data_IF_760883355860
#
_entry.id   IF_760883355860
#
_cell.length_a   1.000
_cell.length_b   1.000
_cell.length_c   1.000
_cell.angle_alpha   90.00
_cell.angle_beta   90.00
_cell.angle_gamma   90.00
#
_symmetry.space_group_name_H-M   'P 1'
#
loop_
_entity.id
_entity.type
_entity.pdbx_description
1 polymer ?
#
# COMPACT_ATOMS: atom_id res chain seq x y z
N UNK A 1 10.67 -5.67 -15.78
CA UNK A 1 9.68 -4.63 -14.57
C UNK A 1 8.23 -5.14 -14.33
N UNK A 2 8.14 -6.49 -13.41
CA UNK A 2 6.94 -6.66 -13.24
C UNK A 2 5.96 -5.84 -12.58
N UNK A 3 5.35 -5.25 -13.31
CA UNK A 3 4.14 -4.49 -13.03
C UNK A 3 2.57 -4.95 -11.83
N UNK A 4 3.65 -5.28 -10.75
CA UNK A 4 2.22 -5.45 -9.66
C UNK A 4 1.50 -4.09 -9.65
N UNK A 5 0.24 -5.30 -10.16
CA UNK A 5 -0.76 -3.86 -10.36
C UNK A 5 -1.43 -3.64 -9.23
N UNK A 6 -1.04 -2.80 -8.69
CA UNK A 6 -1.32 -2.32 -7.09
C UNK A 6 -2.74 -1.78 -7.57
N UNK A 7 -3.84 -2.88 -7.75
CA UNK A 7 -5.15 -2.53 -7.78
C UNK A 7 -5.83 -1.71 -6.69
N UNK A 8 -6.75 -0.85 -7.65
CA UNK A 8 -7.33 0.33 -6.36
C UNK A 8 -8.00 -0.83 -5.15
N UNK A 9 -7.55 -0.11 -4.62
CA UNK A 9 -8.25 -0.62 -3.00
C UNK A 9 -9.90 -0.21 -3.01
N UNK A 10 -10.66 -0.98 -3.39
CA UNK A 10 -11.86 -0.76 -3.14
C UNK A 10 -12.45 -0.42 -1.80
N UNK A 11 -14.04 -0.07 -1.66
CA UNK A 11 -14.45 0.65 -0.51
C UNK A 11 -14.31 -0.12 0.65
N UNK A 12 -13.40 0.98 1.84
CA UNK A 12 -13.04 -0.15 3.25
C UNK A 12 -11.88 -0.81 2.85
N UNK A 13 -11.13 -0.87 1.92
CA UNK A 13 -9.78 -1.20 1.91
C UNK A 13 -8.51 -0.26 1.98
N UNK A 14 -7.24 -0.07 2.24
CA UNK A 14 -6.63 0.69 2.42
C UNK A 14 -5.02 -0.52 2.02
N UNK A 15 -3.97 0.24 1.84
CA UNK A 15 -2.81 -0.01 0.96
C UNK A 15 -1.68 0.20 3.17
N UNK A 16 -1.32 -0.92 2.71
CA UNK A 16 0.02 -1.12 4.01
C UNK A 16 1.19 -1.27 3.07
N UNK A 17 2.28 -0.01 3.63
CA UNK A 17 3.58 -0.29 2.76
C UNK A 17 4.55 -0.37 4.12
N UNK A 18 5.48 -1.66 3.82
CA UNK A 18 6.31 -2.15 4.79
C UNK A 18 7.94 -1.95 3.74
N UNK A 19 8.36 -0.92 4.37
CA UNK A 19 9.69 -0.91 4.75
C UNK A 19 11.17 -1.74 5.44
N UNK A 20 12.07 -1.52 5.10
CA UNK A 20 13.43 -2.37 4.76
C UNK A 20 13.54 -2.33 6.60
N UNK A 21 13.34 -1.61 7.07
CA UNK A 21 13.63 -1.77 8.53
C UNK A 21 12.45 -2.21 9.45
N UNK A 22 11.16 -2.26 9.10
CA UNK A 22 10.03 -2.20 9.91
C UNK A 22 9.50 -1.28 9.96
N UNK A 23 9.32 -0.51 9.33
CA UNK A 23 8.75 1.04 8.68
C UNK A 23 7.11 0.76 7.85
N UNK A 24 6.37 1.08 8.83
CA UNK A 24 5.01 0.71 8.18
C UNK A 24 4.13 2.10 8.29
N UNK A 25 3.37 2.07 6.61
CA UNK A 25 2.84 3.45 6.40
C UNK A 25 1.26 2.91 6.04
N UNK A 26 0.38 3.37 6.28
CA UNK A 26 -1.34 2.77 6.47
C UNK A 26 -1.60 3.79 5.38
N UNK A 27 -1.92 3.76 4.49
CA UNK A 27 -2.49 4.77 3.43
C UNK A 27 -3.74 4.10 2.53
N UNK A 28 -4.74 5.48 2.15
CA UNK A 28 -6.44 4.76 1.42
C UNK A 28 -5.85 4.99 0.36
N UNK A 29 -4.90 6.08 -0.26
CA UNK A 29 -4.23 6.55 -1.60
C UNK A 29 -3.80 5.84 -2.08
N UNK A 30 -4.24 5.54 -3.18
CA UNK A 30 -3.65 5.03 -4.32
C UNK A 30 -2.01 5.05 -4.79
N UNK A 31 -2.49 6.64 -4.78
CA UNK A 31 -1.12 7.61 -5.59
C UNK A 31 -0.13 7.08 -4.65
N UNK A 32 -0.31 7.12 -3.38
CA UNK A 32 0.91 7.50 -1.94
C UNK A 32 1.42 6.15 -1.89
N UNK A 33 0.73 5.04 -2.43
CA UNK A 33 0.84 3.67 -2.36
C UNK A 33 2.28 3.03 -3.33
N UNK A 34 1.76 3.75 -4.60
CA UNK A 34 2.44 3.44 -5.74
C UNK A 34 4.01 4.40 -5.58
N UNK A 35 3.68 5.24 -4.90
CA UNK A 35 5.11 5.99 -4.51
C UNK A 35 5.92 5.30 -3.42
N UNK A 36 5.16 4.48 -2.46
CA UNK A 36 5.64 4.04 -1.23
C UNK A 36 6.81 3.08 -2.37
N UNK A 37 5.82 2.12 -2.91
CA UNK A 37 6.62 0.80 -3.89
C UNK A 37 7.52 1.35 -4.82
N UNK A 38 7.51 3.08 -5.59
CA UNK A 38 8.53 2.90 -6.44
C UNK A 38 9.99 3.37 -5.50
N UNK A 39 10.01 3.26 -4.26
CA UNK A 39 11.08 3.51 -3.03
C UNK A 39 11.45 2.03 -2.61
N UNK A 40 10.47 0.82 -2.90
CA UNK A 40 11.09 -0.45 -2.55
C UNK A 40 10.23 -0.48 -1.83
N UNK A 41 9.35 -0.06 -0.84
CA UNK A 41 8.20 -0.49 -0.03
C UNK A 41 7.62 -1.99 -0.48
N UNK A 42 7.47 -3.07 0.06
CA UNK A 42 6.89 -4.11 -0.03
C UNK A 42 5.09 -3.21 0.22
N UNK A 43 4.17 -3.31 -0.87
CA UNK A 43 3.04 -2.28 -0.54
C UNK A 43 1.21 -3.85 -0.59
N UNK A 44 0.92 -3.80 0.69
CA UNK A 44 -0.62 -4.83 0.85
C UNK A 44 -1.69 -4.25 0.54
N UNK A 45 -2.34 -5.01 0.09
CA UNK A 45 -3.96 -4.11 0.77
C UNK A 45 -4.11 -4.97 2.37
N UNK A 46 -4.86 -3.63 2.85
CA UNK A 46 -5.16 -4.06 4.21
C UNK A 46 -6.80 -3.54 4.44
N UNK A 47 -7.12 -4.57 4.74
CA UNK A 47 -8.95 -4.45 5.00
C UNK A 47 -9.28 -4.13 6.48
N UNK A 48 -8.67 -3.81 7.56
CA UNK A 48 -8.65 -3.00 8.61
C UNK A 48 -8.59 -2.27 8.78
N UNK A 49 -9.48 -1.52 8.17
CA UNK A 49 -9.88 -0.05 8.60
C UNK A 49 -11.05 -0.33 9.14
N UNK A 50 -11.17 -0.89 10.27
CA UNK A 50 -12.81 -1.10 10.54
C UNK A 50 -13.61 0.79 11.30
N UNK A 51 -14.58 1.08 11.08
CA UNK A 51 -14.56 2.62 11.14
C UNK A 51 -15.01 2.71 12.67
#
# INVERSE_FOLDING_TARGET
MDKIILDSAGDGRGYECLGLHGSRILTRSHAEACFWHSLGYVVLHYSHWAA
#
